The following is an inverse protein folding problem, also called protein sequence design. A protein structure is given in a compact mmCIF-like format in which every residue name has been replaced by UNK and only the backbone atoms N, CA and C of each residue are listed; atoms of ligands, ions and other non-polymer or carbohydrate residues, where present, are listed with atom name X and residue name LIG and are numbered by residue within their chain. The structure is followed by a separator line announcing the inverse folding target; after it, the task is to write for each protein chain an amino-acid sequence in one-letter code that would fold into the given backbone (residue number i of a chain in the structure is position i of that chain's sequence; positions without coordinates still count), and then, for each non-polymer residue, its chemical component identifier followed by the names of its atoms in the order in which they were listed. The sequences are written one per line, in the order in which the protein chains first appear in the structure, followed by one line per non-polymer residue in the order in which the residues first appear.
data_IF_992899405272
#
_entry.id   IF_992899405272
#
_cell.length_a   1.000
_cell.length_b   1.000
_cell.length_c   1.000
_cell.angle_alpha   90.00
_cell.angle_beta   90.00
_cell.angle_gamma   90.00
#
_symmetry.space_group_name_H-M   'P 1'
#
loop_
_entity.id
_entity.type
_entity.pdbx_description
1 polymer ?
#
# COMPACT_ATOMS: atom_id res chain seq x y z
N UNK A 1 13.54 -17.76 2.93
CA UNK A 1 12.62 -17.52 2.62
C UNK A 1 12.67 -16.42 1.70
N UNK A 2 12.50 -16.16 0.57
CA UNK A 2 12.11 -15.34 -0.43
C UNK A 2 10.86 -14.24 -0.29
N UNK A 3 11.25 -13.24 -0.32
CA UNK A 3 9.73 -12.38 -0.07
C UNK A 3 9.60 -11.26 -1.00
N UNK A 4 8.75 -10.77 -1.70
CA UNK A 4 8.67 -10.19 -2.96
C UNK A 4 7.76 -8.90 -2.10
N UNK A 5 8.51 -7.51 -1.86
CA UNK A 5 8.38 -6.20 -1.68
C UNK A 5 7.71 -5.15 -2.84
N UNK A 6 6.28 -4.93 -3.24
CA UNK A 6 6.16 -4.34 -4.14
C UNK A 6 5.94 -3.07 -3.59
N UNK A 7 5.87 -1.96 -4.34
CA UNK A 7 6.31 -0.33 -4.05
C UNK A 7 7.46 -0.09 -2.76
N UNK A 8 8.38 -0.90 -2.90
CA UNK A 8 9.85 -0.70 -2.46
C UNK A 8 10.27 0.65 -2.32
N UNK A 9 9.52 1.19 -3.34
CA UNK A 9 10.67 3.06 -2.92
C UNK A 9 9.27 4.28 -2.78
N UNK A 10 8.46 3.54 -2.05
CA UNK A 10 7.50 4.15 -1.68
C UNK A 10 7.60 4.56 0.47
N UNK A 11 6.47 5.56 0.56
CA UNK A 11 6.88 5.35 2.13
C UNK A 11 6.80 4.86 2.70
N UNK A 12 5.49 3.66 2.92
CA UNK A 12 5.62 2.74 3.64
C UNK A 12 6.28 1.12 2.92
N UNK A 13 6.87 0.74 1.57
CA UNK A 13 7.67 -0.28 1.05
C UNK A 13 9.13 0.00 1.38
N UNK A 14 9.41 1.59 1.34
CA UNK A 14 10.63 1.41 1.83
C UNK A 14 11.36 1.32 2.81
N UNK A 15 10.48 1.07 3.82
CA UNK A 15 10.85 1.56 5.14
C UNK A 15 11.20 -0.21 5.59
N UNK A 16 9.65 -0.72 5.40
CA UNK A 16 10.02 -2.15 5.25
C UNK A 16 10.99 -3.06 4.82
N UNK A 17 11.40 -2.28 3.20
CA UNK A 17 12.71 -2.84 2.75
C UNK A 17 14.09 -3.15 3.73
N UNK A 18 14.04 -1.98 4.53
CA UNK A 18 15.24 -1.69 5.07
C UNK A 18 15.20 -2.24 6.93
N UNK A 19 14.29 -2.43 7.43
CA UNK A 19 13.85 -3.33 8.36
C UNK A 19 13.84 -4.31 7.96
N UNK A 20 13.52 -4.93 7.24
CA UNK A 20 13.39 -6.33 7.16
C UNK A 20 15.07 -7.02 6.55
N UNK A 21 15.50 -6.13 5.53
CA UNK A 21 17.22 -6.47 5.60
C UNK A 21 18.18 -6.50 6.50
N UNK A 22 17.90 -6.44 7.83
CA UNK A 22 18.35 -6.85 8.69
C UNK A 22 18.51 -8.33 9.33
N UNK A 23 16.74 -8.59 8.57
CA UNK A 23 16.62 -10.19 8.90
C UNK A 23 17.54 -11.07 8.47
N UNK A 24 18.78 -11.54 8.18
CA UNK A 24 19.36 -12.71 7.46
C UNK A 24 18.73 -14.06 7.03
N UNK A 25 17.59 -14.07 7.82
CA UNK A 25 16.55 -15.39 7.57
C UNK A 25 15.94 -15.01 6.30
N UNK A 26 15.76 -13.72 5.62
CA UNK A 26 14.81 -13.71 4.67
C UNK A 26 15.56 -13.04 3.44
N UNK A 27 15.12 -13.27 2.41
CA UNK A 27 15.51 -13.03 1.25
C UNK A 27 14.75 -12.01 0.64
N UNK A 28 14.96 -10.85 0.41
CA UNK A 28 14.29 -9.88 0.22
C UNK A 28 14.46 -9.44 -1.27
N UNK A 29 13.01 -9.33 -2.13
CA UNK A 29 13.08 -8.79 -3.60
C UNK A 29 12.05 -7.71 -3.92
N UNK A 30 12.89 -6.45 -3.85
CA UNK A 30 12.21 -5.27 -4.27
C UNK A 30 11.70 -5.12 -6.30
N UNK A 31 10.00 -5.27 -6.13
CA UNK A 31 9.86 -4.62 -7.61
C UNK A 31 9.61 -3.21 -7.67
N UNK A 32 10.13 -2.93 -8.64
CA UNK A 32 10.35 -1.35 -8.88
C UNK A 32 9.94 -0.81 -10.49
N UNK A 33 9.42 0.22 -10.43
CA UNK A 33 9.53 1.13 -11.68
C UNK A 33 10.47 1.22 -12.40
N UNK A 34 11.31 2.28 -11.64
CA UNK A 34 12.52 2.92 -12.48
C UNK A 34 14.32 2.64 -11.33
N UNK A 35 15.11 2.55 -11.51
CA UNK A 35 15.97 2.03 -11.00
C UNK A 35 16.41 3.47 -10.31
N UNK A 36 16.92 2.85 -8.46
CA UNK A 36 17.24 3.70 -7.84
C UNK A 36 18.43 3.42 -6.88
N UNK A 37 19.23 4.62 -6.50
CA UNK A 37 20.42 4.53 -5.96
C UNK A 37 20.06 3.77 -4.43
N UNK A 38 19.69 3.90 -3.67
CA UNK A 38 19.28 3.33 -2.21
C UNK A 38 18.98 2.51 -2.09
N UNK A 39 18.84 1.64 -2.69
CA UNK A 39 18.16 0.53 -1.92
C UNK A 39 19.38 -0.40 -0.93
N UNK A 40 18.67 -1.25 0.29
CA UNK A 40 19.99 -2.13 0.77
C UNK A 40 20.94 -2.99 0.05
N UNK A 41 22.14 -3.37 0.00
CA UNK A 41 23.22 -3.77 -0.90
C UNK A 41 22.59 -5.62 -1.21
N UNK A 42 21.78 -5.82 0.20
CA UNK A 42 21.74 -7.67 0.30
C UNK A 42 19.83 -7.68 -0.62
N UNK A 43 19.71 -6.60 -0.52
CA UNK A 43 18.08 -7.03 -1.85
C UNK A 43 18.45 -6.95 -3.22
N UNK A 44 17.75 -8.03 -3.75
CA UNK A 44 17.57 -8.04 -5.08
C UNK A 44 16.51 -7.43 -5.78
N UNK A 45 17.01 -6.78 -6.78
CA UNK A 45 16.06 -5.70 -7.89
C UNK A 45 15.37 -6.12 -8.61
N UNK A 46 13.85 -6.19 -9.29
CA UNK A 46 13.30 -6.70 -10.31
C UNK A 46 12.70 -5.39 -10.76
N UNK A 47 13.15 -5.06 -11.72
CA UNK A 47 12.01 -4.07 -12.83
C UNK A 47 11.27 -4.58 -13.15
N UNK A 48 9.85 -3.50 -12.94
CA UNK A 48 8.93 -4.52 -13.28
C UNK A 48 7.86 -3.20 -14.12
N UNK A 49 8.74 -2.39 -14.00
CA UNK A 49 7.61 -1.24 -14.56
C UNK A 49 6.10 -0.51 -14.24
N UNK A 50 5.65 -0.25 -15.03
CA UNK A 50 3.99 0.34 -14.13
C UNK A 50 3.36 -0.84 -13.55
N UNK A 51 2.32 -0.46 -12.81
CA UNK A 51 2.00 -1.87 -12.40
C UNK A 51 0.48 -1.55 -12.76
N UNK A 52 -0.08 -2.40 -13.45
CA UNK A 52 -1.20 -2.58 -14.19
C UNK A 52 -1.75 -4.08 -14.39
N UNK A 53 -2.93 -4.44 -15.59
CA UNK A 53 -3.29 -5.91 -16.05
C UNK A 53 -2.19 -6.28 -16.74
N UNK A 54 -1.65 -5.66 -17.43
CA UNK A 54 -0.55 -6.27 -18.11
C UNK A 54 0.59 -6.44 -17.69
N UNK A 55 1.12 -6.23 -16.24
CA UNK A 55 2.41 -6.39 -15.67
C UNK A 55 3.37 -7.67 -15.71
N UNK A 56 3.83 -8.21 -16.13
CA UNK A 56 4.51 -9.44 -15.90
C UNK A 56 5.42 -9.21 -15.03
N UNK A 57 4.89 -10.44 -13.85
CA UNK A 57 5.69 -10.87 -12.64
C UNK A 57 6.47 -11.90 -12.55
N UNK A 58 6.62 -12.44 -13.75
CA UNK A 58 7.47 -14.12 -13.63
C UNK A 58 8.36 -13.79 -13.03
N UNK A 59 9.60 -12.89 -13.26
CA UNK A 59 10.79 -13.29 -13.09
C UNK A 59 11.08 -12.62 -11.47
N UNK A 60 9.80 -11.42 -10.94
CA UNK A 60 9.57 -10.89 -9.49
C UNK A 60 9.50 -11.76 -8.63
N UNK A 61 8.77 -13.19 -9.23
CA UNK A 61 7.85 -13.60 -8.09
C UNK A 61 8.65 -15.16 -8.12
N UNK A 62 9.78 -15.40 -8.98
CA UNK A 62 10.74 -17.07 -9.08
C UNK A 62 11.07 -17.06 -7.41
N UNK A 63 10.93 -18.57 -7.21
CA UNK A 63 11.48 -18.70 -5.82
C UNK A 63 10.23 -17.84 -4.70
N UNK A 64 9.57 -17.15 -4.81
CA UNK A 64 8.77 -16.37 -3.66
C UNK A 64 8.05 -17.46 -3.08
N UNK A 65 7.47 -17.07 -1.36
CA UNK A 65 7.30 -17.23 -0.58
C UNK A 65 6.00 -16.65 -0.02
N UNK A 66 6.00 -15.25 -0.35
CA UNK A 66 5.39 -14.32 0.46
C UNK A 66 5.58 -13.07 -0.31
N UNK A 67 4.22 -12.57 -0.80
CA UNK A 67 4.24 -11.06 -1.24
C UNK A 67 3.75 -10.05 -0.22
N UNK A 68 4.37 -9.49 -0.42
CA UNK A 68 4.07 -7.69 0.80
C UNK A 68 3.56 -6.46 -0.61
N UNK A 69 2.72 -6.81 -0.46
CA UNK A 69 2.19 -5.41 -1.59
C UNK A 69 1.66 -4.14 -1.14
N UNK A 70 2.44 -3.19 -1.42
CA UNK A 70 2.70 -1.69 -0.57
C UNK A 70 2.27 -0.84 -1.73
N UNK A 71 2.20 -1.42 -3.25
CA UNK A 71 2.17 -0.48 -4.86
C UNK A 71 0.95 -0.09 -4.32
N UNK A 72 0.65 0.97 -4.57
CA UNK A 72 -0.65 2.19 -5.29
C UNK A 72 -0.80 3.43 -5.44
N UNK A 73 -1.69 3.62 -5.94
CA UNK A 73 -1.75 5.10 -6.69
C UNK A 73 -2.56 5.48 -5.34
N UNK A 74 -1.80 6.55 -4.56
CA UNK A 74 -2.46 7.27 -3.24
C UNK A 74 -2.32 8.81 -3.70
N UNK A 75 -2.84 9.82 -3.60
CA UNK A 75 -3.27 11.12 -2.86
C UNK A 75 -2.24 11.24 -4.30
N UNK A 76 -2.60 11.44 -5.03
CA UNK A 76 -2.37 12.81 -6.70
C UNK A 76 -3.20 14.18 -6.08
N UNK A 77 -2.42 15.07 -5.76
CA UNK A 77 -2.90 16.49 -5.13
C UNK A 77 -3.63 17.15 -6.43
N UNK A 78 -2.45 16.74 -7.57
CA UNK A 78 -3.08 17.79 -8.98
C UNK A 78 -3.65 16.37 -9.73
N UNK A 79 -5.03 15.88 -9.49
CA UNK A 79 -5.15 14.90 -10.61
C UNK A 79 -5.60 15.32 -11.63
N UNK A 80 -4.94 15.70 -12.97
CA UNK A 80 -5.18 16.31 -14.12
C UNK A 80 -6.29 14.77 -15.01
N UNK A 81 -6.13 14.14 -14.71
CA UNK A 81 -6.98 13.16 -15.17
C UNK A 81 -8.52 13.18 -14.98
N UNK A 82 -9.15 13.32 -15.98
CA UNK A 82 -10.69 13.83 -16.07
C UNK A 82 -11.62 12.54 -15.48
N UNK A 83 -10.73 11.49 -15.30
CA UNK A 83 -11.43 9.79 -14.87
C UNK A 83 -10.46 9.81 -14.24
N UNK A 84 -10.56 10.04 -12.63
CA UNK A 84 -9.73 9.91 -11.22
C UNK A 84 -9.86 7.93 -10.76
N UNK A 85 -10.98 7.82 -11.18
CA UNK A 85 -11.56 6.35 -11.04
C UNK A 85 -10.59 5.73 -11.80
N UNK A 86 -10.87 5.74 -13.09
CA UNK A 86 -10.27 4.77 -13.76
C UNK A 86 -8.98 4.55 -13.53
N UNK A 87 -7.97 5.33 -13.46
CA UNK A 87 -6.67 5.63 -12.92
C UNK A 87 -6.38 4.61 -11.80
N UNK A 88 -7.37 4.95 -10.56
CA UNK A 88 -6.95 4.34 -9.77
C UNK A 88 -7.14 2.92 -9.83
N UNK A 89 -8.51 2.42 -10.25
CA UNK A 89 -8.79 1.17 -10.76
C UNK A 89 -7.35 0.57 -11.58
N UNK A 90 -7.13 1.02 -12.79
CA UNK A 90 -5.77 0.80 -13.20
C UNK A 90 -4.81 -0.28 -12.30
N UNK A 91 -4.32 0.82 -11.58
CA UNK A 91 -3.07 0.37 -10.58
C UNK A 91 -3.63 -0.31 -9.19
N UNK A 92 -4.45 -0.22 -8.65
CA UNK A 92 -5.08 -0.86 -7.31
C UNK A 92 -5.84 -1.83 -7.58
N UNK A 93 -6.08 -2.14 -8.28
CA UNK A 93 -7.30 -3.05 -9.21
C UNK A 93 -6.83 -4.02 -9.88
N UNK A 94 -6.68 -3.67 -10.93
CA UNK A 94 -5.88 -4.89 -12.03
C UNK A 94 -4.76 -4.78 -11.98
N UNK A 95 -3.64 -4.35 -11.67
CA UNK A 95 -2.34 -4.44 -10.74
C UNK A 95 -2.66 -5.25 -10.29
N UNK A 96 -3.11 -5.23 -9.01
CA UNK A 96 -3.16 -5.76 -7.65
C UNK A 96 -3.48 -7.35 -7.86
N UNK A 97 -4.85 -7.00 -9.10
CA UNK A 97 -5.90 -8.73 -9.23
C UNK A 97 -4.20 -9.56 -10.35
N UNK A 98 -3.66 -9.07 -11.31
CA UNK A 98 -2.96 -9.16 -11.97
C UNK A 98 -1.60 -10.30 -11.16
N UNK A 99 -1.08 -9.14 -10.23
CA UNK A 99 0.12 -9.86 -9.56
C UNK A 99 -0.71 -10.59 -8.72
N UNK A 100 -1.85 -10.91 -7.96
CA UNK A 100 -2.18 -12.08 -7.26
C UNK A 100 -2.67 -13.35 -8.33
N UNK A 101 -3.09 -13.00 -9.14
CA UNK A 101 -3.12 -14.17 -10.13
C UNK A 101 -1.85 -15.02 -10.25
N UNK A 102 -0.88 -14.22 -10.86
CA UNK A 102 0.52 -14.23 -11.43
C UNK A 102 1.10 -15.10 -9.72
N UNK A 103 1.21 -14.48 -8.54
CA UNK A 103 1.67 -15.14 -7.20
C UNK A 103 0.54 -16.31 -7.51
N UNK A 104 -0.26 -16.84 -7.47
CA UNK A 104 -0.89 -17.91 -6.97
C UNK A 104 -0.10 -19.30 -8.26
N UNK A 105 -0.27 -19.02 -9.39
CA UNK A 105 0.61 -19.69 -10.37
C UNK A 105 1.88 -19.84 -10.16
N UNK A 106 3.04 -18.94 -9.78
CA UNK A 106 4.31 -19.35 -8.60
C UNK A 106 4.29 -19.91 -7.55
N UNK A 107 2.86 -20.31 -6.86
CA UNK A 107 3.26 -21.12 -5.83
C UNK A 107 3.48 -20.33 -4.42
N UNK A 108 3.39 -18.98 -4.82
CA UNK A 108 3.26 -17.57 -3.88
C UNK A 108 2.40 -18.55 -2.06
N UNK A 109 2.56 -18.65 -1.17
CA UNK A 109 2.05 -19.41 0.26
C UNK A 109 1.02 -18.47 0.94
N UNK A 110 1.66 -16.80 0.83
CA UNK A 110 0.75 -15.58 1.44
C UNK A 110 1.01 -14.34 0.87
N UNK A 111 -0.13 -13.79 0.94
CA UNK A 111 -0.19 -12.62 -0.20
C UNK A 111 -0.41 -11.76 0.67
N UNK A 112 0.38 -10.55 1.39
CA UNK A 112 -0.37 -9.28 2.31
C UNK A 112 -0.41 -8.10 1.04
N UNK A 113 -1.78 -7.78 1.44
CA UNK A 113 -1.81 -6.62 0.45
C UNK A 113 -2.34 -5.18 1.89
N UNK A 114 -1.69 -4.17 1.85
CA UNK A 114 -1.68 -3.02 2.42
C UNK A 114 -3.14 -2.09 1.78
N UNK A 115 -3.89 -2.25 2.00
CA UNK A 115 -5.50 -1.21 2.00
C UNK A 115 -5.36 -0.02 2.43
N UNK A 116 -6.32 0.24 3.17
CA UNK A 116 -6.53 1.64 3.96
C UNK A 116 -8.32 1.74 4.70
N UNK A 117 -7.82 2.40 6.16
CA UNK A 117 -8.79 2.67 6.64
C UNK A 117 -10.44 3.42 5.97
N UNK A 118 -10.07 4.36 4.91
CA UNK A 118 -11.04 4.91 3.89
C UNK A 118 -12.12 3.91 3.61
N UNK A 119 -11.78 2.42 3.25
CA UNK A 119 -12.32 1.80 3.01
C UNK A 119 -13.95 1.52 4.02
N UNK A 120 -13.31 1.74 5.15
CA UNK A 120 -14.36 1.79 6.14
C UNK A 120 -15.49 3.10 6.12
N UNK A 121 -14.55 4.42 6.06
CA UNK A 121 -15.42 5.39 5.69
C UNK A 121 -14.26 6.67 5.83
N UNK A 122 -14.62 7.88 6.52
CA UNK A 122 -13.69 9.08 6.89
C UNK A 122 -14.73 9.62 7.68
N UNK A 123 -15.96 9.91 7.85
CA UNK A 123 -16.54 10.53 8.75
C UNK A 123 -16.14 9.84 10.22
N UNK A 124 -16.65 10.98 10.77
CA UNK A 124 -16.54 10.76 12.36
C UNK A 124 -17.59 9.74 12.95
N UNK A 125 -17.51 8.67 13.20
CA UNK A 125 -18.53 7.90 13.96
C UNK A 125 -18.16 8.10 15.38
N UNK A 126 -19.30 7.54 16.44
CA UNK A 126 -20.03 7.53 17.55
C UNK A 126 -18.73 6.13 18.28
N UNK A 127 -18.54 5.72 17.06
CA UNK A 127 -17.63 4.41 17.40
C UNK A 127 -16.26 3.91 16.86
N UNK A 128 -15.65 2.93 17.19
CA UNK A 128 -14.12 3.00 16.08
C UNK A 128 -14.29 1.60 15.07
N UNK A 129 -13.87 2.04 14.18
CA UNK A 129 -14.35 1.42 13.11
C UNK A 129 -13.95 -0.52 13.39
N UNK A 130 -14.28 -1.36 12.52
CA UNK A 130 -13.76 -3.22 12.81
C UNK A 130 -13.57 -3.67 11.72
N UNK A 131 -12.61 -4.32 11.79
CA UNK A 131 -12.52 -5.14 10.30
C UNK A 131 -13.92 -5.57 9.24
N UNK A 132 -15.15 -6.41 10.31
CA UNK A 132 -15.76 -6.65 9.28
C UNK A 132 -16.69 -5.35 9.34
N UNK A 133 -16.91 -4.62 9.52
CA UNK A 133 -17.61 -2.93 9.59
C UNK A 133 -17.96 -3.22 7.95
N UNK A 134 -19.24 -3.01 7.29
CA UNK A 134 -19.76 -2.68 5.99
C UNK A 134 -18.86 -1.42 5.70
N UNK A 135 -18.03 -1.90 4.39
CA UNK A 135 -17.33 -0.73 3.81
C UNK A 135 -18.35 0.31 2.88
N UNK A 136 -17.80 1.53 3.58
CA UNK A 136 -18.58 2.98 3.09
C UNK A 136 -17.44 3.89 2.66
N UNK A 137 -16.20 3.45 1.27
CA UNK A 137 -15.62 4.60 0.89
C UNK A 137 -16.48 5.50 0.18
N UNK A 138 -15.57 6.98 0.81
CA UNK A 138 -16.20 8.23 0.40
C UNK A 138 -15.75 9.11 -0.74
N UNK A 139 -14.19 8.38 -1.29
CA UNK A 139 -13.75 9.23 -2.48
C UNK A 139 -13.05 7.63 -3.13
N UNK A 140 -12.75 7.84 -4.27
CA UNK A 140 -12.49 7.44 -5.28
C UNK A 140 -10.74 6.22 -5.13
N UNK A 141 -10.03 6.86 -4.53
CA UNK A 141 -8.85 6.24 -3.52
C UNK A 141 -9.79 5.13 -2.64
N UNK A 142 -10.30 5.32 -1.63
CA UNK A 142 -11.18 4.00 -0.62
C UNK A 142 -12.13 2.87 -1.62
N UNK A 143 -12.71 3.51 -2.31
CA UNK A 143 -13.55 2.86 -3.66
C UNK A 143 -12.31 1.42 -4.39
N UNK A 144 -11.31 2.30 -4.57
CA UNK A 144 -10.46 1.62 -5.49
C UNK A 144 -9.69 0.44 -4.78
N UNK A 145 -9.30 0.67 -3.20
CA UNK A 145 -8.77 -0.14 -2.55
C UNK A 145 -10.06 -1.04 -2.04
N UNK A 146 -11.04 -0.80 -2.01
CA UNK A 146 -12.24 -1.49 -1.39
C UNK A 146 -12.31 -2.74 -2.75
N UNK A 147 -12.58 -2.24 -4.21
CA UNK A 147 -12.74 -3.38 -5.16
C UNK A 147 -11.72 -4.04 -5.45
N UNK A 148 -10.22 -3.72 -4.82
CA UNK A 148 -8.79 -4.62 -4.99
C UNK A 148 -9.02 -5.31 -3.74
N UNK A 149 -9.62 -5.57 -2.85
CA UNK A 149 -9.82 -6.02 -1.88
C UNK A 149 -10.81 -7.48 -2.26
N UNK A 150 -11.70 -6.82 -2.86
CA UNK A 150 -13.16 -7.70 -2.99
C UNK A 150 -12.63 -9.04 -4.64
N UNK A 151 -11.56 -8.64 -4.87
CA UNK A 151 -10.91 -9.20 -6.20
C UNK A 151 -9.88 -10.14 -5.51
N UNK A 152 -9.14 -9.95 -4.39
CA UNK A 152 -7.94 -10.43 -3.91
C UNK A 152 -8.96 -11.31 -3.35
N UNK A 153 -9.83 -11.10 -2.30
CA UNK A 153 -10.71 -12.41 -1.82
C UNK A 153 -11.27 -13.28 -2.84
N UNK A 154 -11.81 -12.84 -4.26
CA UNK A 154 -12.16 -13.64 -5.06
C UNK A 154 -11.29 -14.66 -5.32
N UNK A 155 -10.00 -14.33 -6.14
CA UNK A 155 -9.02 -14.70 -6.66
C UNK A 155 -8.05 -16.55 -5.39
N UNK A 156 -8.46 -15.45 -4.15
CA UNK A 156 -7.56 -16.17 -3.01
C UNK A 156 -8.18 -17.09 -2.64
N UNK A 157 -9.47 -16.73 -2.64
CA UNK A 157 -10.72 -18.18 -2.23
C UNK A 157 -10.98 -19.41 -2.67
N UNK A 158 -10.10 -19.68 -3.94
CA UNK A 158 -9.99 -20.59 -4.68
C UNK A 158 -8.69 -21.15 -5.00
N UNK A 159 -7.70 -20.72 -3.89
CA UNK A 159 -6.51 -21.29 -4.43
C UNK A 159 -6.04 -21.54 -2.90
N UNK A 160 -4.65 -21.84 -2.44
CA UNK A 160 -4.14 -22.59 -1.59
C UNK A 160 -3.15 -21.15 -0.76
N UNK A 161 -3.51 -20.13 -1.66
CA UNK A 161 -2.47 -18.90 -1.07
C UNK A 161 -3.48 -18.22 0.25
N UNK A 162 -2.38 -17.81 1.27
CA UNK A 162 -3.79 -17.12 2.39
C UNK A 162 -3.51 -15.53 2.08
N UNK A 163 -4.58 -15.00 1.88
CA UNK A 163 -4.72 -13.68 2.24
C UNK A 163 -4.67 -12.98 3.35
N UNK A 164 -3.86 -11.94 3.34
CA UNK A 164 -3.66 -10.80 4.38
C UNK A 164 -4.11 -9.55 4.19
N UNK A 165 -5.28 -8.78 4.86
CA UNK A 165 -5.84 -7.21 4.03
C UNK A 165 -5.08 -6.59 5.71
N UNK A 166 -4.50 -5.46 5.10
CA UNK A 166 -4.57 -4.62 6.43
C UNK A 166 -4.71 -3.11 6.00
N UNK A 167 -5.32 -2.69 6.97
CA UNK A 167 -5.96 -1.45 6.74
C UNK A 167 -5.65 -0.70 7.49
N UNK A 168 -4.88 -0.06 7.09
CA UNK A 168 -4.39 1.19 8.51
C UNK A 168 -4.81 2.39 8.13
N UNK A 169 -4.91 3.66 9.41
CA UNK A 169 -5.55 4.48 9.37
C UNK A 169 -3.84 5.40 8.99
N UNK A 170 -3.97 7.29 9.26
CA UNK A 170 -3.51 7.83 8.55
C UNK A 170 -1.70 7.37 9.44
N UNK A 171 -1.42 6.96 8.79
CA UNK A 171 0.18 6.67 8.79
C UNK A 171 1.42 7.73 8.80
N UNK A 172 1.93 8.41 10.23
CA UNK A 172 2.78 9.13 10.13
C UNK A 172 4.49 8.65 10.64
N UNK A 173 5.43 9.28 10.05
CA UNK A 173 6.64 8.85 10.45
C UNK A 173 8.18 9.87 9.25
N UNK A 174 9.19 9.33 9.53
CA UNK A 174 10.29 10.19 8.53
C UNK A 174 9.94 9.48 7.33
N UNK A 175 9.94 10.80 6.23
CA UNK A 175 9.12 10.84 4.97
C UNK A 175 7.83 11.36 4.60
N UNK A 176 6.83 11.11 5.52
CA UNK A 176 5.54 11.73 5.42
C UNK A 176 5.46 12.35 4.50
N UNK A 177 3.93 12.43 3.50
CA UNK A 177 3.98 13.24 2.40
C UNK A 177 2.56 13.78 2.58
N UNK A 178 1.71 14.44 1.52
CA UNK A 178 0.77 15.03 1.75
C UNK A 178 0.31 16.05 2.50
N UNK A 179 -0.90 16.22 3.04
CA UNK A 179 -1.68 16.95 4.01
C UNK A 179 -0.81 17.15 5.76
N UNK A 180 -0.15 15.88 5.83
CA UNK A 180 0.52 16.16 7.27
C UNK A 180 1.68 16.44 6.79
N UNK A 181 2.71 16.06 6.15
CA UNK A 181 3.99 16.81 5.59
C UNK A 181 3.44 18.43 5.35
N UNK A 182 2.35 18.91 5.01
CA UNK A 182 1.93 20.16 4.69
C UNK A 182 1.72 21.28 5.98
N UNK A 183 1.13 20.11 6.75
CA UNK A 183 1.09 20.50 8.41
C UNK A 183 2.42 21.00 9.18
N UNK A 184 2.85 19.81 9.26
CA UNK A 184 4.30 20.04 9.84
C UNK A 184 5.25 20.89 9.06
N UNK A 185 5.19 21.29 7.86
CA UNK A 185 6.36 22.34 7.51
C UNK A 185 5.14 23.71 7.91
N UNK A 186 3.99 23.96 8.13
CA UNK A 186 3.49 25.03 8.57
C UNK A 186 3.93 25.36 10.02
N UNK A 187 4.04 24.21 10.93
CA UNK A 187 3.91 24.33 12.47
C UNK A 187 6.14 24.47 12.52
N UNK A 188 6.72 23.68 11.60
CA UNK A 188 8.18 24.64 11.28
C UNK A 188 8.31 26.08 11.05
N UNK A 189 7.72 26.79 10.21
CA UNK A 189 7.48 28.20 9.56
C UNK A 189 6.81 28.80 10.62
N UNK A 190 6.41 28.46 11.61
CA UNK A 190 5.50 29.39 13.19
C UNK A 190 4.06 29.77 11.90
N UNK A 191 3.74 29.18 10.96
CA UNK A 191 2.63 29.84 10.50
C UNK A 191 1.65 29.71 11.54
N UNK A 192 0.71 31.01 11.54
CA UNK A 192 -0.83 30.61 12.32
C UNK A 192 -1.70 29.71 11.87
N UNK A 193 -2.75 29.14 12.24
CA UNK A 193 -3.06 27.49 12.13
C UNK A 193 -4.58 28.09 12.24
N UNK A 194 -5.55 28.45 11.94
CA UNK A 194 -6.87 28.82 11.99
C UNK A 194 -7.39 27.50 12.34
N UNK A 195 -7.06 26.28 13.55
CA UNK A 195 -7.43 25.14 13.86
C UNK A 195 -8.30 24.90 15.15
N UNK A 196 -8.42 25.78 15.67
CA UNK A 196 -8.58 25.86 17.06
C UNK A 196 -10.11 25.47 17.44
N UNK A 197 -11.02 26.22 16.60
CA UNK A 197 -12.35 25.06 16.75
C UNK A 197 -12.51 23.98 16.26
N UNK A 198 -11.69 23.27 15.34
CA UNK A 198 -12.16 22.01 14.91
C UNK A 198 -11.91 21.15 15.71
N UNK A 199 -13.17 19.89 16.18
CA UNK A 199 -12.66 19.01 16.93
C UNK A 199 -12.90 17.49 16.36
N UNK A 200 -12.24 17.48 15.12
CA UNK A 200 -12.02 16.28 14.67
C UNK A 200 -10.87 15.04 15.88
N UNK A 201 -10.82 14.00 15.12
CA UNK A 201 -10.41 13.01 16.27
C UNK A 201 -9.91 12.02 15.12
N UNK A 202 -8.72 11.80 14.98
CA UNK A 202 -8.10 10.91 13.78
C UNK A 202 -7.41 9.68 15.06
N UNK A 203 -7.59 8.46 14.46
CA UNK A 203 -6.66 7.69 15.04
C UNK A 203 -5.06 8.07 13.79
N UNK A 204 -3.64 7.91 14.03
CA UNK A 204 -2.83 8.12 13.63
C UNK A 204 -2.15 6.34 14.05
N UNK A 205 -1.42 6.07 13.27
CA UNK A 205 -0.28 4.91 13.35
C UNK A 205 1.08 5.28 13.00
N UNK A 206 2.34 5.07 13.71
CA UNK A 206 3.52 5.11 13.53
C UNK A 206 3.88 4.44 12.39
N UNK A 207 5.02 4.99 11.65
CA UNK A 207 5.42 3.94 10.54
C UNK A 207 5.97 2.60 11.04
N UNK A 208 6.82 2.94 11.99
CA UNK A 208 7.64 1.95 12.78
C UNK A 208 6.77 0.97 13.52
N UNK A 209 5.32 0.99 13.64
CA UNK A 209 4.12 0.34 14.28
C UNK A 209 3.86 -0.77 13.07
N UNK A 210 3.82 -0.14 12.21
CA UNK A 210 2.85 -0.83 11.21
C UNK A 210 3.92 -1.66 10.43
N UNK A 211 5.46 -1.63 10.58
CA UNK A 211 6.20 -2.73 10.08
C UNK A 211 6.38 -3.54 11.09
#
# INVERSE_FOLDING_TARGET
MTVLITGATGFVGHQLLHQLASDSSVQLRAAIRNMVEHLPADVSVCKVGQIDAETDWHEALADCKTVIHTAGRAHVLNDIDHDSLSAYRSVNVEGSLNLARQAIDAGVKRFIFISSIKVNGEGETNRVYRFDDPAAPEDDYGLSKWEAEQALRTVCSVSSMELVIIRPPLIYGPGVKGNLALLCKAIDKRLPLPLGSIKNQRDMLSLDNLI
#
